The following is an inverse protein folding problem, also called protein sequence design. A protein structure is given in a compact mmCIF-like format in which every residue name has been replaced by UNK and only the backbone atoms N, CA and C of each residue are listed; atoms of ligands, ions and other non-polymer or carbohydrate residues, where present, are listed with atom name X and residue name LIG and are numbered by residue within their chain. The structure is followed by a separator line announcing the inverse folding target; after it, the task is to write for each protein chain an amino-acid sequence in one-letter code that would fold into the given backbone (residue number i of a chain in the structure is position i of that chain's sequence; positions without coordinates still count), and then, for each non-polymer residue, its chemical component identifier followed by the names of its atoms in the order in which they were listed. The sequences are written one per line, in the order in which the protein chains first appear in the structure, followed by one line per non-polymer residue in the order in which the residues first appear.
data_IF_537744329524
#
_entry.id   IF_537744329524
#
_cell.length_a   1.000
_cell.length_b   1.000
_cell.length_c   1.000
_cell.angle_alpha   90.00
_cell.angle_beta   90.00
_cell.angle_gamma   90.00
#
_symmetry.space_group_name_H-M   'P 1'
#
loop_
_entity.id
_entity.type
_entity.pdbx_description
1 polymer ?
#
# COMPACT_ATOMS: atom_id res chain seq x y z
N UNK A 1 -8.16 69.57 55.96
CA UNK A 1 -8.77 70.69 54.98
C UNK A 1 -7.61 70.31 54.04
N UNK A 2 -8.13 69.89 52.71
CA UNK A 2 -7.86 70.11 51.22
C UNK A 2 -7.17 69.38 51.18
N UNK A 3 -6.83 68.15 50.22
CA UNK A 3 -7.28 68.05 48.89
C UNK A 3 -6.09 68.01 48.58
N UNK A 4 -5.34 66.77 48.04
CA UNK A 4 -4.43 66.77 46.28
C UNK A 4 -4.81 64.98 45.63
N UNK A 5 -5.79 65.33 45.29
CA UNK A 5 -5.84 64.02 44.50
C UNK A 5 -5.09 64.27 42.97
N UNK A 6 -4.25 63.15 43.09
CA UNK A 6 -3.18 63.04 41.79
C UNK A 6 -4.15 61.85 40.48
N UNK A 7 -4.19 62.16 39.52
CA UNK A 7 -5.11 61.23 38.81
C UNK A 7 -4.24 60.10 38.34
N UNK A 8 -5.11 58.92 37.89
CA UNK A 8 -4.31 57.69 37.41
C UNK A 8 -4.62 57.85 35.61
N UNK A 9 -3.99 58.51 34.67
CA UNK A 9 -3.91 58.66 33.45
C UNK A 9 -4.21 57.74 32.68
N UNK A 10 -4.83 56.72 32.04
CA UNK A 10 -4.78 55.90 31.27
C UNK A 10 -4.32 56.58 30.05
N UNK A 11 -3.00 55.93 29.19
CA UNK A 11 -3.31 56.58 28.14
C UNK A 11 -2.65 55.19 27.41
N UNK A 12 -4.20 54.86 26.64
CA UNK A 12 -3.94 53.65 25.41
C UNK A 12 -3.90 54.55 24.08
N UNK A 13 -2.12 53.75 23.40
CA UNK A 13 -1.23 53.90 22.82
C UNK A 13 -1.88 52.77 21.77
N UNK A 14 -2.97 53.06 20.62
CA UNK A 14 -2.73 52.15 19.59
C UNK A 14 -1.90 52.38 18.88
N UNK A 15 -1.12 51.92 18.41
CA UNK A 15 -0.70 52.06 16.84
C UNK A 15 -0.32 49.99 16.41
N UNK A 16 -0.71 50.18 15.25
CA UNK A 16 -0.72 48.82 14.30
C UNK A 16 0.33 49.14 13.65
N UNK A 17 1.40 47.69 13.72
CA UNK A 17 2.24 47.27 12.42
C UNK A 17 1.82 46.17 11.66
N UNK A 18 1.69 45.57 10.56
CA UNK A 18 1.11 44.59 9.83
C UNK A 18 2.70 43.64 10.18
N UNK A 19 1.79 42.06 9.54
CA UNK A 19 3.49 41.29 9.80
C UNK A 19 4.11 40.95 8.83
N UNK A 20 5.22 40.64 8.71
CA UNK A 20 5.43 39.00 8.57
C UNK A 20 6.70 38.66 9.32
N UNK A 21 6.59 37.41 9.64
CA UNK A 21 7.96 36.40 10.13
C UNK A 21 7.73 35.15 9.31
N UNK A 22 9.19 34.92 8.76
CA UNK A 22 9.42 33.51 7.97
C UNK A 22 9.17 32.38 8.08
N UNK A 23 8.52 31.56 7.71
CA UNK A 23 8.68 30.19 7.11
C UNK A 23 8.83 29.43 8.85
N UNK A 24 8.37 28.66 8.54
CA UNK A 24 8.37 27.22 9.70
C UNK A 24 8.73 26.33 8.79
N UNK A 25 9.52 25.61 9.21
CA UNK A 25 10.30 23.98 9.07
C UNK A 25 9.06 22.88 9.18
N UNK A 26 8.37 23.01 8.06
CA UNK A 26 7.54 21.89 8.24
C UNK A 26 7.83 20.85 7.18
N UNK A 27 8.70 19.67 7.80
CA UNK A 27 8.81 18.34 7.42
C UNK A 27 7.85 17.77 6.64
N UNK A 28 7.66 17.11 5.92
CA UNK A 28 6.65 16.46 5.06
C UNK A 28 6.55 15.08 6.23
N UNK A 29 4.96 14.91 7.10
CA UNK A 29 5.05 13.95 7.06
C UNK A 29 4.12 12.93 6.70
N UNK A 30 4.80 11.53 6.89
CA UNK A 30 4.41 10.40 6.31
C UNK A 30 2.66 10.37 6.46
N UNK A 31 1.79 9.96 4.78
CA UNK A 31 0.25 10.37 4.74
C UNK A 31 -0.31 9.52 5.88
N UNK A 32 -1.09 10.18 6.66
CA UNK A 32 -1.43 9.24 7.96
C UNK A 32 -2.72 8.03 7.12
N UNK A 33 -2.95 7.29 7.43
CA UNK A 33 -3.85 6.42 7.05
C UNK A 33 -5.09 6.80 6.81
N UNK A 34 -6.53 6.53 5.61
CA UNK A 34 -7.33 6.86 5.60
C UNK A 34 -8.42 7.01 6.86
N UNK A 35 -8.37 8.07 7.34
CA UNK A 35 -9.28 7.93 8.71
C UNK A 35 -10.72 8.35 8.32
N UNK A 36 -11.58 6.27 8.06
CA UNK A 36 -12.80 6.48 7.59
C UNK A 36 -13.03 5.13 7.87
N UNK A 37 -12.86 4.20 8.68
CA UNK A 37 -13.79 2.99 8.95
C UNK A 37 -14.86 3.67 10.01
N UNK A 38 -16.12 4.28 9.68
CA UNK A 38 -17.57 4.70 10.94
C UNK A 38 -17.06 4.39 12.00
N UNK A 39 -16.18 5.36 13.08
CA UNK A 39 -16.07 5.69 13.60
C UNK A 39 -17.46 5.30 14.63
N UNK A 40 -18.53 5.62 14.18
CA UNK A 40 -19.49 5.37 15.01
C UNK A 40 -19.95 4.02 15.64
N UNK A 41 -19.25 2.88 15.26
CA UNK A 41 -19.47 1.72 15.87
C UNK A 41 -17.76 1.01 16.39
N UNK A 42 -16.93 1.97 16.99
CA UNK A 42 -15.69 2.21 17.45
C UNK A 42 -15.52 2.04 18.98
N UNK A 43 -15.41 1.24 19.64
CA UNK A 43 -14.49 0.99 20.94
C UNK A 43 -13.29 1.43 21.57
N UNK A 44 -13.35 2.05 22.23
CA UNK A 44 -12.23 2.60 23.30
C UNK A 44 -11.61 1.13 23.66
N UNK A 45 -10.33 0.41 23.76
CA UNK A 45 -10.18 -0.98 24.98
C UNK A 45 -8.58 -1.05 25.09
N UNK A 46 -8.50 -1.49 26.37
CA UNK A 46 -6.91 -1.92 26.48
C UNK A 46 -6.41 -3.01 26.06
N UNK A 47 -5.83 -3.40 25.36
CA UNK A 47 -4.85 -4.49 25.13
C UNK A 47 -4.38 -5.60 26.47
N UNK A 48 -4.94 -6.45 26.88
CA UNK A 48 -4.70 -7.35 27.85
C UNK A 48 -3.71 -8.58 27.25
N UNK A 49 -3.77 -8.70 26.62
CA UNK A 49 -2.68 -10.08 26.31
C UNK A 49 -2.71 -10.25 24.32
N UNK A 50 -1.63 -10.56 24.42
CA UNK A 50 -0.97 -10.74 22.45
C UNK A 50 -1.07 -12.38 22.63
N UNK A 51 -2.05 -12.63 22.17
CA UNK A 51 -1.91 -14.41 21.61
C UNK A 51 -0.74 -14.85 20.93
N UNK A 52 -0.80 -14.04 19.44
CA UNK A 52 -0.12 -14.40 18.61
C UNK A 52 0.07 -12.85 17.26
N UNK A 53 0.00 -13.24 16.12
CA UNK A 53 0.83 -12.08 15.50
C UNK A 53 -1.14 -10.91 14.81
N UNK A 54 -2.02 -11.83 14.83
CA UNK A 54 -3.19 -11.65 14.70
C UNK A 54 -4.04 -11.78 15.48
N UNK A 55 -4.58 -12.62 16.84
CA UNK A 55 -4.90 -12.09 17.91
C UNK A 55 -4.89 -11.84 19.09
N UNK A 56 -5.50 -10.59 19.76
CA UNK A 56 -5.58 -10.09 20.81
C UNK A 56 -6.47 -10.31 21.65
N UNK A 57 -6.45 -10.10 22.97
CA UNK A 57 -7.44 -9.93 24.02
C UNK A 57 -7.76 -8.59 24.62
N UNK A 58 -8.70 -8.27 24.19
CA UNK A 58 -8.95 -6.32 24.77
C UNK A 58 -9.80 -6.63 26.16
N UNK A 59 -9.67 -5.71 26.68
CA UNK A 59 -10.59 -5.17 27.54
C UNK A 59 -11.40 -3.67 27.81
N UNK A 60 -12.70 -3.53 27.85
CA UNK A 60 -13.63 -2.77 27.57
C UNK A 60 -13.45 -1.68 28.86
N UNK A 61 -13.94 -0.68 28.87
CA UNK A 61 -14.32 0.31 29.83
C UNK A 61 -14.80 0.08 31.23
N UNK A 62 -16.15 -1.09 30.63
CA UNK A 62 -16.85 -1.70 32.29
C UNK A 62 -16.07 -3.03 32.00
N UNK A 63 -15.07 -3.35 31.91
CA UNK A 63 -14.58 -4.37 32.53
C UNK A 63 -14.72 -5.75 31.97
N UNK A 64 -15.46 -5.93 30.80
CA UNK A 64 -15.97 -7.20 30.24
C UNK A 64 -14.40 -7.34 28.87
N UNK A 65 -14.40 -8.31 28.56
CA UNK A 65 -13.04 -8.63 28.08
C UNK A 65 -13.69 -9.34 26.55
N UNK A 66 -12.90 -9.05 25.05
CA UNK A 66 -13.17 -10.18 24.32
C UNK A 66 -12.18 -10.49 23.83
N UNK A 67 -11.95 -11.71 22.89
CA UNK A 67 -10.38 -11.92 22.10
C UNK A 67 -11.01 -11.56 20.49
N UNK A 68 -10.08 -10.83 19.80
CA UNK A 68 -10.22 -10.52 18.90
C UNK A 68 -9.41 -11.57 17.92
N UNK A 69 -9.52 -11.54 16.85
CA UNK A 69 -9.10 -11.50 15.74
C UNK A 69 -8.81 -11.01 14.59
N UNK A 70 -7.91 -10.37 14.39
CA UNK A 70 -7.44 -9.37 13.23
C UNK A 70 -8.77 -9.49 11.82
N UNK A 71 -9.00 -8.81 11.27
CA UNK A 71 -9.90 -9.30 10.11
C UNK A 71 -8.98 -8.78 8.85
N UNK A 72 -8.83 -9.47 8.12
CA UNK A 72 -8.18 -9.32 6.49
C UNK A 72 -6.75 -9.87 6.91
N UNK A 73 -6.46 -10.18 8.01
CA UNK A 73 -4.81 -10.44 8.17
C UNK A 73 -4.80 -11.88 8.47
N UNK A 74 -3.83 -12.81 7.98
CA UNK A 74 -3.40 -13.73 8.68
C UNK A 74 -1.69 -14.38 8.89
N UNK A 75 -1.41 -14.53 9.89
CA UNK A 75 -0.12 -14.71 10.56
C UNK A 75 0.36 -15.74 11.02
N UNK A 76 1.69 -16.11 10.51
CA UNK A 76 2.47 -17.79 11.16
C UNK A 76 1.61 -17.60 12.34
N UNK A 77 1.40 -19.16 12.62
CA UNK A 77 1.31 -19.24 13.60
C UNK A 77 2.06 -19.92 14.41
N UNK A 78 2.12 -19.50 16.29
CA UNK A 78 3.32 -19.61 17.21
C UNK A 78 3.32 -20.63 17.40
N UNK A 79 1.97 -21.65 17.83
CA UNK A 79 1.47 -22.39 18.74
C UNK A 79 1.38 -23.61 17.68
N UNK A 80 1.36 -23.92 16.66
CA UNK A 80 0.71 -24.79 15.99
C UNK A 80 1.89 -24.68 14.73
N UNK A 81 1.47 -26.21 13.63
CA UNK A 81 2.34 -26.16 12.56
C UNK A 81 1.32 -25.29 12.14
N UNK A 82 2.75 -24.59 10.96
CA UNK A 82 2.48 -23.76 10.00
C UNK A 82 2.23 -24.56 8.31
N UNK A 83 0.96 -24.57 7.87
CA UNK A 83 1.21 -24.49 6.14
C UNK A 83 1.77 -23.84 5.27
N UNK A 84 2.88 -24.46 4.73
CA UNK A 84 3.79 -23.93 3.70
C UNK A 84 2.91 -22.85 2.60
N UNK A 85 1.75 -23.51 2.72
CA UNK A 85 1.32 -23.79 1.39
C UNK A 85 0.09 -22.63 1.62
N UNK A 86 0.04 -22.35 2.81
CA UNK A 86 -0.95 -20.93 2.98
C UNK A 86 -0.15 -19.97 2.60
N UNK A 87 1.22 -19.78 1.98
CA UNK A 87 2.09 -18.56 1.98
C UNK A 87 2.59 -18.52 0.66
N UNK A 88 2.68 -18.03 -0.14
CA UNK A 88 3.07 -17.89 -1.48
C UNK A 88 3.94 -17.48 -1.98
N UNK A 89 4.48 -18.60 -2.28
CA UNK A 89 6.53 -18.67 -2.86
C UNK A 89 6.92 -19.38 -1.71
N UNK A 90 6.66 -19.87 -0.26
CA UNK A 90 7.10 -20.67 0.76
C UNK A 90 7.16 -22.14 0.09
N UNK A 91 8.44 -22.51 0.11
CA UNK A 91 8.64 -24.36 0.21
C UNK A 91 7.94 -24.75 1.33
N UNK A 92 7.28 -25.99 0.45
CA UNK A 92 6.76 -26.94 1.58
C UNK A 92 7.46 -27.77 2.07
N UNK A 93 8.39 -27.57 2.44
CA UNK A 93 9.87 -27.85 3.16
C UNK A 93 10.07 -27.58 4.61
N UNK A 94 10.60 -28.49 5.50
CA UNK A 94 10.99 -28.68 6.73
C UNK A 94 11.76 -26.57 7.31
N UNK A 95 12.51 -26.33 5.61
CA UNK A 95 13.37 -25.03 6.36
C UNK A 95 12.22 -24.05 6.03
N UNK A 96 10.98 -24.23 4.99
CA UNK A 96 10.09 -23.37 4.62
C UNK A 96 8.93 -23.01 6.23
N UNK A 97 8.63 -24.15 6.83
CA UNK A 97 8.06 -24.51 7.44
C UNK A 97 9.06 -23.66 8.97
N UNK A 98 9.70 -23.79 9.39
CA UNK A 98 10.59 -23.16 10.47
C UNK A 98 10.99 -21.85 9.91
N UNK A 99 10.90 -21.59 8.67
CA UNK A 99 11.06 -20.01 8.99
C UNK A 99 9.70 -19.51 9.13
N UNK A 100 8.84 -19.78 8.42
CA UNK A 100 7.40 -19.38 8.78
C UNK A 100 7.10 -19.79 10.66
N UNK A 101 7.67 -20.27 11.46
CA UNK A 101 7.46 -20.61 12.80
C UNK A 101 8.57 -19.40 13.51
N UNK A 102 9.91 -19.06 12.95
CA UNK A 102 10.50 -17.55 13.28
C UNK A 102 9.98 -15.89 12.72
N UNK A 103 9.28 -16.27 11.58
CA UNK A 103 8.14 -15.13 11.19
C UNK A 103 7.05 -15.18 11.85
N UNK A 104 6.22 -15.81 12.52
CA UNK A 104 5.36 -15.70 13.68
C UNK A 104 5.59 -15.58 15.19
N UNK A 105 6.82 -15.50 15.71
CA UNK A 105 7.38 -15.42 16.80
C UNK A 105 7.77 -14.03 16.55
N UNK A 106 8.06 -13.33 15.35
CA UNK A 106 8.58 -11.69 14.84
C UNK A 106 6.71 -11.00 14.84
N UNK A 107 6.17 -11.79 14.25
CA UNK A 107 4.80 -10.86 13.94
C UNK A 107 4.37 -10.85 15.62
N UNK A 108 4.03 -11.69 15.98
CA UNK A 108 4.00 -12.06 17.98
C UNK A 108 4.78 -10.84 18.79
N UNK A 109 6.08 -10.77 18.64
CA UNK A 109 7.05 -9.63 19.48
C UNK A 109 6.39 -8.66 19.00
N UNK A 110 6.46 -7.97 17.61
CA UNK A 110 6.08 -6.55 17.06
C UNK A 110 4.57 -6.45 17.58
N UNK A 111 3.49 -7.01 17.66
CA UNK A 111 2.44 -6.52 18.47
C UNK A 111 2.36 -6.91 19.49
N UNK A 112 3.14 -7.56 20.42
CA UNK A 112 3.61 -7.51 22.37
C UNK A 112 4.19 -6.08 22.61
N UNK A 113 5.10 -5.50 21.52
CA UNK A 113 5.74 -4.57 21.97
C UNK A 113 4.79 -3.07 21.37
N UNK A 114 4.07 -3.24 20.20
CA UNK A 114 3.48 -2.33 19.82
C UNK A 114 1.93 -1.98 20.84
N UNK A 115 1.56 -2.75 21.10
CA UNK A 115 0.11 -2.69 21.84
C UNK A 115 0.01 -3.42 22.98
N UNK A 116 1.11 -3.92 23.61
CA UNK A 116 0.23 -4.15 25.08
C UNK A 116 0.62 -3.49 26.06
N UNK A 117 -0.58 -3.35 26.82
CA UNK A 117 -0.83 -2.49 27.85
C UNK A 117 -1.61 -1.35 27.22
N UNK A 118 -1.44 -0.71 25.90
CA UNK A 118 -2.51 0.28 25.42
C UNK A 118 -3.61 0.32 25.03
N UNK A 119 -3.61 1.59 25.14
CA UNK A 119 -5.59 1.63 24.89
C UNK A 119 -5.51 2.15 23.24
N UNK A 120 -5.96 1.60 22.33
CA UNK A 120 -6.47 1.59 21.21
C UNK A 120 -7.70 1.54 20.66
N UNK A 121 -7.87 1.92 19.69
CA UNK A 121 -9.36 1.78 19.11
C UNK A 121 -9.95 0.55 18.33
N UNK A 122 -10.84 -0.04 18.64
CA UNK A 122 -10.87 -1.18 18.05
C UNK A 122 -12.14 -1.21 17.04
N UNK A 123 -12.26 -1.46 15.69
CA UNK A 123 -13.26 -1.14 14.85
C UNK A 123 -13.97 -2.66 14.26
N UNK A 124 -15.21 -2.28 13.99
CA UNK A 124 -15.81 -3.30 12.82
C UNK A 124 -16.08 -3.05 11.70
N UNK A 125 -16.11 -4.18 11.05
CA UNK A 125 -16.15 -3.67 9.63
C UNK A 125 -17.67 -4.22 9.46
N UNK A 126 -18.40 -3.50 8.38
CA UNK A 126 -20.26 -3.24 8.21
C UNK A 126 -20.16 -4.39 6.87
N UNK A 127 -19.48 -5.35 6.58
CA UNK A 127 -19.18 -6.03 5.17
C UNK A 127 -18.68 -7.43 5.96
N UNK A 128 -18.49 -7.39 6.84
CA UNK A 128 -17.93 -8.61 7.49
C UNK A 128 -19.30 -9.33 8.77
N UNK A 129 -18.95 -10.54 9.02
CA UNK A 129 -19.96 -11.05 10.17
C UNK A 129 -18.78 -10.40 11.69
N UNK A 130 -19.58 -9.99 12.46
CA UNK A 130 -18.99 -9.54 13.80
C UNK A 130 -18.47 -10.37 14.56
N UNK A 131 -18.63 -11.61 14.53
CA UNK A 131 -17.70 -13.11 14.97
C UNK A 131 -17.61 -13.62 14.08
N UNK A 132 -16.60 -14.50 14.05
CA UNK A 132 -16.00 -15.90 13.62
C UNK A 132 -16.87 -17.12 13.69
N UNK A 133 -16.57 -18.15 13.35
CA UNK A 133 -16.86 -19.42 13.70
C UNK A 133 -16.30 -19.94 15.26
N UNK A 134 -15.26 -19.46 16.05
CA UNK A 134 -14.98 -19.90 16.90
C UNK A 134 -15.56 -18.62 17.85
N UNK A 135 -16.73 -17.96 17.63
CA UNK A 135 -16.98 -17.14 18.49
C UNK A 135 -16.25 -15.73 18.90
N UNK A 136 -14.56 -15.38 18.20
CA UNK A 136 -13.85 -14.58 17.99
C UNK A 136 -14.42 -13.65 18.11
N UNK A 137 -14.60 -11.81 18.27
CA UNK A 137 -15.01 -11.04 17.44
C UNK A 137 -13.55 -10.62 16.41
N UNK A 138 -14.53 -10.08 15.25
CA UNK A 138 -13.73 -10.09 13.90
C UNK A 138 -13.66 -8.28 13.62
N UNK A 139 -12.33 -7.87 13.57
CA UNK A 139 -11.87 -6.49 14.06
C UNK A 139 -10.48 -5.53 13.32
N UNK A 140 -10.93 -4.89 13.43
CA UNK A 140 -9.60 -3.21 13.20
C UNK A 140 -9.25 -3.08 14.68
N UNK A 141 -7.85 -3.17 14.56
CA UNK A 141 -7.08 -1.82 15.81
C UNK A 141 -6.86 -1.13 15.14
N UNK A 142 -6.96 0.15 15.59
CA UNK A 142 -6.37 1.40 15.21
C UNK A 142 -5.47 2.08 16.22
N UNK A 143 -4.18 2.31 16.39
CA UNK A 143 -3.09 2.73 17.35
C UNK A 143 -2.81 4.25 16.82
N UNK A 144 -3.09 5.59 17.40
CA UNK A 144 -3.19 6.51 16.64
C UNK A 144 -3.78 7.12 15.46
N UNK A 145 -4.67 6.35 15.38
CA UNK A 145 -5.71 6.58 13.75
C UNK A 145 -4.86 5.79 12.34
N UNK A 146 -3.36 4.95 13.19
CA UNK A 146 -2.89 3.96 12.26
C UNK A 146 -3.69 2.62 12.42
N UNK A 147 -4.31 2.12 11.32
CA UNK A 147 -4.53 0.58 11.05
C UNK A 147 -3.53 -0.35 10.75
N UNK A 148 -3.48 -1.50 12.33
CA UNK A 148 -2.25 -2.14 12.81
C UNK A 148 -2.67 -3.40 11.78
N UNK A 149 -3.70 -3.60 11.43
CA UNK A 149 -3.99 -4.74 10.57
C UNK A 149 -3.24 -4.56 9.19
N UNK A 150 -3.46 -3.52 8.60
CA UNK A 150 -3.03 -2.82 7.41
C UNK A 150 -1.29 -3.05 7.46
N UNK A 151 -0.72 -2.43 8.55
CA UNK A 151 0.34 -2.25 9.74
C UNK A 151 1.28 -3.68 9.54
N UNK A 152 0.41 -4.72 9.85
CA UNK A 152 0.99 -6.42 9.78
C UNK A 152 1.21 -6.17 8.41
N UNK A 153 0.77 -5.95 7.25
CA UNK A 153 0.66 -6.35 5.76
C UNK A 153 2.17 -5.86 5.50
N UNK A 154 1.93 -4.65 5.63
CA UNK A 154 2.87 -3.58 5.30
C UNK A 154 4.28 -3.98 5.65
N UNK A 155 4.62 -4.22 6.91
CA UNK A 155 5.98 -4.72 7.40
C UNK A 155 6.40 -6.55 7.22
N UNK A 156 5.18 -6.70 6.51
CA UNK A 156 5.54 -8.23 5.98
C UNK A 156 5.18 -9.23 7.52
N UNK A 157 4.59 -9.00 7.93
CA UNK A 157 4.27 -9.64 9.34
C UNK A 157 3.27 -10.09 8.79
N UNK A 158 1.90 -10.75 8.14
CA UNK A 158 0.63 -11.21 7.59
C UNK A 158 0.87 -11.38 6.08
N UNK A 159 0.11 -11.97 5.93
CA UNK A 159 -0.74 -12.52 4.28
C UNK A 159 -2.23 -11.95 4.75
N UNK A 160 -2.45 -11.75 3.31
CA UNK A 160 -4.38 -11.17 3.47
C UNK A 160 -4.81 -12.58 3.78
N UNK A 161 -6.21 -12.76 4.33
CA UNK A 161 -6.79 -13.65 4.81
C UNK A 161 -8.28 -13.65 3.99
N UNK A 162 -7.98 -14.54 3.09
CA UNK A 162 -9.54 -14.46 2.16
C UNK A 162 -10.57 -14.50 3.03
N UNK A 163 -11.52 -13.38 2.59
CA UNK A 163 -12.81 -13.04 3.39
C UNK A 163 -13.16 -11.56 2.92
N UNK A 164 -14.58 -11.76 3.48
CA UNK A 164 -15.17 -10.43 2.89
C UNK A 164 -14.91 -9.23 3.65
N UNK A 165 -14.56 -8.14 3.62
CA UNK A 165 -14.43 -6.96 4.27
C UNK A 165 -13.93 -5.74 3.27
N UNK A 166 -14.28 -4.73 3.70
CA UNK A 166 -14.02 -3.40 2.99
C UNK A 166 -12.93 -3.03 2.08
N UNK A 167 -11.62 -3.32 3.04
CA UNK A 167 -10.41 -2.76 3.40
C UNK A 167 -9.53 -3.67 2.42
N UNK A 168 -10.01 -4.88 1.54
CA UNK A 168 -9.63 -5.81 0.78
C UNK A 168 -8.83 -5.37 -0.23
N UNK A 169 -8.88 -4.25 -0.99
CA UNK A 169 -8.17 -4.20 -2.40
C UNK A 169 -6.78 -3.41 -1.53
N UNK A 170 -7.15 -2.31 -0.53
CA UNK A 170 -5.71 -2.11 0.15
C UNK A 170 -4.69 -2.96 0.44
N UNK A 171 -5.09 -3.74 1.38
CA UNK A 171 -4.98 -4.93 2.06
C UNK A 171 -4.04 -6.08 0.85
N UNK A 172 -4.57 -6.34 -0.03
CA UNK A 172 -3.98 -6.71 -0.95
C UNK A 172 -2.59 -6.31 -1.52
N UNK A 173 -2.95 -5.09 -1.44
CA UNK A 173 -1.45 -4.96 -2.47
C UNK A 173 -0.67 -4.32 -1.11
N UNK A 174 -0.72 -4.32 -0.15
CA UNK A 174 -0.28 -3.96 0.95
C UNK A 174 0.95 -5.13 1.15
N UNK A 175 0.07 -6.50 1.06
CA UNK A 175 1.01 -7.90 0.78
C UNK A 175 1.78 -8.10 -0.31
N UNK A 176 1.28 -7.50 -1.38
CA UNK A 176 2.40 -7.74 -2.95
C UNK A 176 3.31 -6.93 -2.72
N UNK A 177 2.81 -5.74 -1.61
CA UNK A 177 4.63 -5.26 -1.70
C UNK A 177 5.65 -5.70 -1.36
N UNK A 178 4.93 -6.21 0.49
CA UNK A 178 6.33 -6.92 1.21
C UNK A 178 6.30 -8.20 0.45
N UNK A 179 5.98 -8.40 -0.49
CA UNK A 179 6.34 -10.16 -1.07
C UNK A 179 7.54 -9.77 -1.90
N UNK A 180 7.19 -8.81 -2.74
CA UNK A 180 7.68 -7.94 -3.98
C UNK A 180 9.03 -7.57 -3.08
N UNK A 181 8.75 -7.21 -2.13
CA UNK A 181 10.53 -6.53 -1.39
C UNK A 181 11.15 -7.84 -0.25
N UNK A 182 10.53 -8.73 -0.51
CA UNK A 182 11.08 -10.08 0.76
C UNK A 182 11.01 -9.95 2.16
N UNK A 183 10.03 -8.49 2.59
CA UNK A 183 9.84 -7.80 3.25
C UNK A 183 9.51 -9.28 4.79
N UNK A 184 9.96 -9.10 6.04
CA UNK A 184 9.29 -10.15 7.03
C UNK A 184 9.50 -11.23 6.53
N UNK A 185 8.04 -11.87 6.97
CA UNK A 185 8.09 -13.35 6.69
C UNK A 185 8.36 -13.83 4.70
N UNK A 186 8.52 -12.37 4.42
CA UNK A 186 8.21 -12.92 2.59
C UNK A 186 9.37 -13.52 2.57
N UNK A 187 10.86 -13.31 2.97
CA UNK A 187 12.30 -13.31 3.14
C UNK A 187 11.86 -14.65 3.19
N UNK A 188 11.02 -16.16 3.35
CA UNK A 188 10.41 -16.74 3.48
C UNK A 188 10.48 -17.54 1.90
N UNK A 189 9.89 -17.01 1.57
CA UNK A 189 9.31 -17.08 -0.51
C UNK A 189 10.20 -16.98 -1.15
N UNK A 190 11.02 -18.60 -1.23
CA UNK A 190 12.51 -19.08 -2.01
C UNK A 190 11.62 -19.65 -3.07
N UNK A 191 10.75 -20.24 -3.26
CA UNK A 191 10.44 -20.30 -4.87
C UNK A 191 9.88 -19.13 -5.46
N UNK A 192 10.19 -19.26 -7.03
CA UNK A 192 9.92 -18.14 -7.76
C UNK A 192 8.59 -18.27 -7.99
N UNK A 193 7.72 -17.66 -7.87
CA UNK A 193 6.42 -17.48 -8.49
C UNK A 193 6.16 -18.21 -9.55
N UNK A 194 5.08 -19.36 -9.94
CA UNK A 194 5.35 -20.26 -10.69
C UNK A 194 5.51 -19.92 -12.26
N UNK A 195 6.79 -19.42 -12.52
CA UNK A 195 7.69 -19.18 -13.89
C UNK A 195 6.77 -20.42 -14.96
N UNK A 196 5.90 -19.22 -16.04
CA UNK A 196 5.58 -20.07 -16.99
C UNK A 196 6.43 -20.47 -17.89
N UNK A 197 6.37 -21.63 -18.36
CA UNK A 197 7.87 -21.94 -18.49
C UNK A 197 8.17 -21.72 -20.21
N UNK A 198 9.19 -20.11 -20.15
CA UNK A 198 9.64 -19.73 -21.53
C UNK A 198 11.11 -19.59 -21.36
N UNK A 199 11.36 -20.59 -22.57
CA UNK A 199 13.20 -20.59 -23.16
C UNK A 199 13.20 -19.22 -23.40
N UNK A 200 14.15 -18.78 -22.89
CA UNK A 200 15.12 -17.24 -23.49
C UNK A 200 16.19 -17.12 -22.64
N UNK A 201 17.57 -17.59 -23.31
CA UNK A 201 18.45 -17.16 -22.51
C UNK A 201 18.90 -16.03 -22.61
N UNK A 202 19.13 -15.58 -21.05
CA UNK A 202 19.92 -14.55 -20.96
C UNK A 202 20.12 -13.51 -19.23
N UNK A 203 21.34 -13.51 -19.34
CA UNK A 203 22.29 -13.43 -18.00
C UNK A 203 21.58 -12.12 -17.18
N UNK A 204 21.44 -12.31 -15.64
CA UNK A 204 21.06 -11.37 -14.80
C UNK A 204 22.10 -10.03 -14.48
N UNK A 205 22.32 -9.17 -14.41
CA UNK A 205 22.77 -8.19 -13.41
C UNK A 205 22.04 -7.25 -12.78
N UNK A 206 22.45 -7.40 -11.55
CA UNK A 206 22.15 -7.04 -10.82
C UNK A 206 21.98 -4.98 -10.36
N UNK A 207 20.71 -4.64 -10.57
CA UNK A 207 20.31 -3.24 -10.50
C UNK A 207 19.02 -2.73 -10.81
N UNK A 208 17.75 -2.45 -9.90
CA UNK A 208 16.49 -1.76 -10.21
C UNK A 208 16.37 -2.22 -11.84
N UNK A 209 15.52 -3.68 -11.74
CA UNK A 209 14.36 -4.14 -12.35
C UNK A 209 14.47 -3.43 -14.10
N UNK A 210 15.17 -3.33 -15.23
CA UNK A 210 14.91 -3.60 -16.35
C UNK A 210 14.78 -4.74 -17.53
N UNK A 211 13.58 -4.94 -17.12
CA UNK A 211 13.41 -6.05 -18.27
C UNK A 211 13.87 -5.95 -19.84
N UNK A 212 15.11 -6.87 -20.42
CA UNK A 212 15.78 -6.11 -21.60
C UNK A 212 14.94 -6.25 -22.42
N UNK A 213 14.16 -5.50 -23.27
CA UNK A 213 13.46 -5.44 -24.32
C UNK A 213 13.77 -3.93 -25.38
N UNK A 214 13.76 -3.70 -26.44
CA UNK A 214 13.56 -2.42 -26.86
C UNK A 214 12.88 -1.11 -26.17
N UNK A 215 12.15 -1.37 -25.93
CA UNK A 215 10.57 -0.82 -24.88
C UNK A 215 11.32 -0.08 -23.73
N UNK A 216 11.88 0.98 -23.32
CA UNK A 216 12.33 1.42 -21.75
C UNK A 216 10.96 1.95 -21.57
N UNK A 217 10.37 1.68 -20.04
CA UNK A 217 9.95 2.67 -19.21
C UNK A 217 11.06 4.41 -18.79
N UNK A 218 10.58 5.19 -19.01
CA UNK A 218 11.83 6.32 -19.03
C UNK A 218 10.74 7.40 -18.20
N UNK A 219 9.56 7.45 -18.02
CA UNK A 219 9.24 8.07 -16.84
C UNK A 219 7.85 7.79 -16.37
N UNK A 220 7.36 7.63 -15.12
CA UNK A 220 6.38 7.39 -14.64
C UNK A 220 5.88 8.45 -13.24
N UNK A 221 5.21 8.92 -13.99
CA UNK A 221 4.49 10.36 -12.69
C UNK A 221 2.82 9.56 -12.35
N UNK A 222 3.34 9.13 -11.14
CA UNK A 222 2.09 8.96 -10.54
C UNK A 222 1.13 9.67 -9.45
N UNK A 223 2.33 11.27 -9.43
CA UNK A 223 2.01 11.72 -7.93
C UNK A 223 1.02 12.89 -8.83
N UNK A 224 0.15 13.11 -9.46
CA UNK A 224 -0.34 14.55 -10.06
C UNK A 224 -0.46 15.71 -9.09
N UNK A 225 -0.09 16.61 -9.78
CA UNK A 225 0.03 17.89 -8.95
C UNK A 225 -1.45 18.37 -8.55
N UNK A 226 -1.88 18.38 -7.43
CA UNK A 226 -3.38 18.59 -6.84
C UNK A 226 -3.73 17.18 -6.30
N UNK A 227 -5.09 16.98 -6.52
CA UNK A 227 -5.68 15.75 -5.80
C UNK A 227 -6.18 14.97 -7.37
N UNK A 228 -5.38 13.99 -7.35
CA UNK A 228 -5.31 13.06 -8.37
C UNK A 228 -6.63 12.54 -9.18
N UNK A 229 -7.37 12.45 -8.54
CA UNK A 229 -8.84 12.19 -8.43
C UNK A 229 -9.98 13.72 -9.58
N UNK A 230 -8.91 14.84 -9.43
CA UNK A 230 -8.97 16.05 -9.98
C UNK A 230 -7.97 15.95 -11.48
N UNK A 231 -7.18 15.71 -11.18
CA UNK A 231 -6.14 15.63 -12.46
C UNK A 231 -6.00 14.38 -12.76
N UNK A 232 -6.27 13.53 -13.26
CA UNK A 232 -6.11 12.01 -13.59
C UNK A 232 -5.23 12.28 -14.91
N UNK A 233 -4.95 13.05 -15.59
CA UNK A 233 -4.32 13.29 -16.98
C UNK A 233 -2.76 13.68 -16.39
N UNK A 234 -2.89 14.24 -15.15
CA UNK A 234 -1.05 14.05 -14.65
C UNK A 234 -0.58 13.18 -14.05
N UNK A 235 -1.41 11.88 -13.83
CA UNK A 235 -0.93 10.33 -13.71
C UNK A 235 -0.45 9.94 -15.55
N UNK A 236 0.90 9.37 -15.47
CA UNK A 236 1.16 9.23 -16.66
C UNK A 236 2.50 8.17 -16.32
N UNK A 237 2.43 7.26 -17.72
CA UNK A 237 3.79 6.41 -18.27
C UNK A 237 4.06 6.80 -19.29
N UNK A 238 5.54 7.04 -19.65
CA UNK A 238 5.87 7.21 -20.78
C UNK A 238 6.91 6.12 -21.31
N UNK A 239 6.91 5.78 -22.42
CA UNK A 239 7.97 4.86 -23.19
C UNK A 239 8.60 5.57 -24.08
N UNK A 240 9.80 4.73 -24.23
CA UNK A 240 10.60 4.98 -25.23
C UNK A 240 11.02 4.06 -25.99
N UNK A 241 11.04 3.71 -27.30
CA UNK A 241 11.93 2.43 -27.98
C UNK A 241 13.19 3.07 -28.28
N UNK A 242 14.25 2.02 -27.51
CA UNK A 242 15.43 2.05 -27.58
C UNK A 242 15.67 1.37 -28.43
N UNK A 243 15.38 0.45 -29.10
CA UNK A 243 15.89 -0.96 -30.75
C UNK A 243 16.43 0.25 -31.94
N UNK A 244 16.60 -0.74 -32.23
CA UNK A 244 16.96 0.08 -33.93
C UNK A 244 15.57 -0.14 -35.01
N UNK A 245 14.73 -1.08 -34.73
CA UNK A 245 13.53 -1.21 -35.90
C UNK A 245 12.32 -0.93 -35.04
N UNK A 246 11.35 0.08 -35.44
CA UNK A 246 9.90 -0.05 -34.98
C UNK A 246 9.54 -0.59 -34.15
N UNK A 247 8.43 -0.88 -32.99
CA UNK A 247 7.59 -1.52 -32.31
C UNK A 247 6.50 -1.90 -32.83
N UNK A 248 5.73 -2.66 -32.73
CA UNK A 248 4.01 -3.25 -33.12
C UNK A 248 3.68 -3.04 -31.57
N UNK A 249 2.75 -2.25 -31.42
CA UNK A 249 2.54 -2.09 -30.21
C UNK A 249 0.93 -2.74 -29.46
N UNK A 250 0.76 -3.21 -31.33
CA UNK A 250 -1.01 -3.45 -31.14
C UNK A 250 -1.29 -5.11 -30.54
N UNK A 251 -2.13 -4.44 -29.58
CA UNK A 251 -2.94 -5.21 -28.38
C UNK A 251 -1.92 -6.24 -27.23
N UNK A 252 -0.61 -5.24 -27.39
CA UNK A 252 0.14 -5.06 -25.98
C UNK A 252 -0.55 -4.67 -24.82
N UNK A 253 -0.24 -4.91 -23.56
CA UNK A 253 -1.09 -4.36 -22.33
C UNK A 253 -0.03 -3.66 -21.61
N UNK A 254 -0.42 -2.87 -20.94
CA UNK A 254 0.07 -2.12 -19.73
C UNK A 254 -0.85 -2.13 -18.33
N UNK A 255 0.03 -2.73 -17.58
CA UNK A 255 -0.49 -3.23 -15.91
C UNK A 255 -0.19 -2.63 -15.32
N UNK A 256 -0.71 -1.85 -13.98
CA UNK A 256 -0.61 -1.47 -12.33
C UNK A 256 -0.21 -3.31 -11.44
N UNK A 257 0.26 -3.08 -10.40
CA UNK A 257 0.37 -3.92 -9.45
C UNK A 257 -1.10 -4.64 -9.33
N UNK A 258 -2.03 -3.76 -9.39
CA UNK A 258 -3.59 -4.15 -9.08
C UNK A 258 -4.42 -5.04 -10.35
N UNK A 259 -3.52 -5.29 -11.57
CA UNK A 259 -4.26 -5.41 -12.86
C UNK A 259 -5.21 -4.83 -13.42
N UNK A 260 -5.52 -3.40 -13.40
CA UNK A 260 -5.66 -2.32 -14.24
C UNK A 260 -5.36 -2.31 -15.74
N UNK A 261 -5.92 -2.82 -16.28
CA UNK A 261 -5.26 -2.92 -17.53
C UNK A 261 -5.71 -2.00 -18.71
N UNK A 262 -4.16 -1.36 -19.94
CA UNK A 262 -4.61 -0.94 -20.38
C UNK A 262 -4.73 -1.58 -21.93
N UNK A 263 -5.11 -1.72 -22.70
CA UNK A 263 -5.53 -2.53 -23.95
C UNK A 263 -4.46 -1.53 -25.12
N UNK A 264 -3.12 -1.01 -25.61
CA UNK A 264 -2.93 -0.49 -26.92
C UNK A 264 -3.45 -0.74 -28.20
N UNK A 265 -4.39 0.36 -28.69
CA UNK A 265 -5.08 0.04 -29.32
C UNK A 265 -4.13 -0.50 -30.73
N UNK A 266 -5.32 -1.14 -31.87
CA UNK A 266 -4.44 -1.93 -33.35
C UNK A 266 -3.81 -0.74 -33.89
N UNK A 267 -2.87 -1.03 -34.64
CA UNK A 267 -2.24 -0.62 -35.30
C UNK A 267 -1.00 1.13 -34.28
N UNK A 268 -1.33 0.54 -33.40
CA UNK A 268 -0.38 1.62 -32.32
C UNK A 268 1.39 1.17 -32.72
N UNK A 269 2.16 1.90 -33.59
CA UNK A 269 3.25 1.96 -33.50
C UNK A 269 4.21 2.95 -32.87
N UNK A 270 5.64 2.28 -32.58
CA UNK A 270 6.64 3.11 -31.72
C UNK A 270 7.50 3.11 -32.66
N UNK A 271 8.28 4.04 -33.40
CA UNK A 271 9.67 3.90 -34.05
C UNK A 271 10.91 3.85 -33.24
N UNK A 272 11.95 4.08 -33.92
CA UNK A 272 13.66 3.78 -32.94
C UNK A 272 13.24 5.11 -32.58
N UNK A 273 13.57 5.38 -30.60
CA UNK A 273 14.01 6.99 -30.76
C UNK A 273 12.99 7.83 -30.21
N UNK A 274 11.43 7.31 -30.84
CA UNK A 274 10.27 7.75 -30.62
C UNK A 274 9.53 7.48 -28.84
N UNK A 275 8.95 8.47 -28.39
CA UNK A 275 8.50 8.15 -27.12
C UNK A 275 6.63 8.19 -27.58
N UNK A 276 5.88 8.10 -26.04
CA UNK A 276 4.55 7.16 -26.46
C UNK A 276 4.74 8.00 -24.52
N UNK A 277 3.03 8.51 -24.59
CA UNK A 277 3.01 8.85 -22.90
C UNK A 277 1.45 8.19 -23.04
N UNK A 278 1.39 7.39 -21.97
CA UNK A 278 -0.25 7.18 -21.84
C UNK A 278 -0.95 7.82 -20.34
N UNK A 279 -1.54 8.38 -20.75
CA UNK A 279 -2.21 9.01 -19.51
C UNK A 279 -3.55 8.39 -19.16
N UNK A 280 -3.25 8.48 -17.70
CA UNK A 280 -4.43 7.59 -16.83
C UNK A 280 -6.28 8.53 -17.26
N UNK A 281 -6.20 9.61 -17.55
CA UNK A 281 -7.53 10.26 -17.40
C UNK A 281 -8.11 10.46 -19.29
N UNK A 282 -8.81 11.27 -19.34
CA UNK A 282 -9.77 11.25 -20.47
C UNK A 282 -8.99 12.29 -21.48
N UNK A 283 -9.04 12.23 -23.30
CA UNK A 283 -8.59 12.51 -24.30
C UNK A 283 -9.02 12.42 -25.17
N UNK A 284 -8.05 12.82 -26.57
CA UNK A 284 -8.30 12.32 -27.60
C UNK A 284 -6.63 12.00 -28.44
N UNK A 285 -6.68 10.50 -28.38
CA UNK A 285 -5.71 9.45 -28.85
C UNK A 285 -5.01 10.64 -29.92
N UNK A 286 -3.90 10.62 -29.72
CA UNK A 286 -2.76 10.93 -30.59
C UNK A 286 -1.57 9.66 -31.03
N UNK A 287 -0.76 10.45 -32.16
CA UNK A 287 0.57 9.59 -32.50
C UNK A 287 1.55 9.60 -31.08
N UNK A 288 1.38 10.48 -30.50
CA UNK A 288 2.75 10.09 -29.04
C UNK A 288 2.25 10.55 -27.91
N UNK A 289 0.56 10.21 -27.70
CA UNK A 289 -0.18 10.26 -26.39
C UNK A 289 -1.53 9.86 -26.67
N UNK A 290 -1.76 8.69 -25.48
CA UNK A 290 -2.73 7.82 -25.39
C UNK A 290 -3.51 7.92 -24.20
N UNK A 291 -4.87 8.36 -23.87
CA UNK A 291 -5.44 8.44 -23.33
C UNK A 291 -5.97 7.36 -22.46
N UNK A 292 -6.11 6.34 -21.38
CA UNK A 292 -6.75 4.94 -20.88
C UNK A 292 -8.42 5.68 -20.66
N UNK A 293 -8.79 6.72 -20.20
CA UNK A 293 -9.98 7.39 -19.93
C UNK A 293 -10.63 6.88 -18.40
N UNK A 294 -9.73 6.81 -17.54
CA UNK A 294 -10.02 6.12 -16.27
C UNK A 294 -10.78 7.54 -15.57
N UNK A 295 -11.92 6.62 -14.77
CA UNK A 295 -12.58 7.56 -13.72
C UNK A 295 -11.61 7.81 -12.25
N UNK A 296 -10.70 6.94 -12.28
CA UNK A 296 -10.12 6.81 -10.96
C UNK A 296 -8.29 6.83 -11.40
N UNK A 297 -7.32 7.77 -9.75
CA UNK A 297 -5.96 6.84 -10.37
C UNK A 297 -5.70 5.69 -10.44
N UNK A 298 -4.50 5.40 -11.51
CA UNK A 298 -3.88 4.25 -11.52
C UNK A 298 -2.62 3.65 -10.96
N UNK A 299 -1.83 4.84 -11.20
CA UNK A 299 -0.37 4.70 -10.50
C UNK A 299 -0.65 4.99 -9.14
N UNK A 300 0.06 4.59 -8.15
CA UNK A 300 0.04 4.75 -6.57
C UNK A 300 1.23 5.11 -6.38
N UNK A 301 0.69 6.51 -5.62
CA UNK A 301 1.83 7.81 -5.36
C UNK A 301 3.31 6.88 -4.68
N UNK A 302 2.79 6.54 -3.41
CA UNK A 302 3.41 5.37 -2.32
C UNK A 302 4.20 4.43 -3.02
N UNK A 303 4.12 3.90 -4.22
CA UNK A 303 4.59 2.97 -5.35
C UNK A 303 3.79 2.07 -6.27
N UNK A 304 4.13 1.47 -7.09
CA UNK A 304 3.31 0.77 -7.91
C UNK A 304 4.37 0.05 -8.96
N UNK A 305 3.93 -0.89 -9.87
CA UNK A 305 4.34 -1.93 -10.52
C UNK A 305 4.13 -1.14 -12.07
N UNK A 306 4.94 -0.71 -13.06
CA UNK A 306 4.06 -0.73 -14.38
C UNK A 306 4.60 -2.28 -15.09
N UNK A 307 3.80 -2.73 -15.48
CA UNK A 307 3.94 -4.26 -16.30
C UNK A 307 3.51 -4.18 -17.43
N UNK A 308 4.39 -3.76 -19.12
CA UNK A 308 3.94 -4.04 -20.47
C UNK A 308 4.08 -5.29 -20.31
N UNK A 309 3.48 -6.15 -21.44
CA UNK A 309 3.03 -6.83 -22.11
C UNK A 309 3.10 -7.24 -23.59
N UNK A 310 3.44 -8.06 -24.24
CA UNK A 310 3.08 -7.92 -25.39
C UNK A 310 2.08 -8.92 -25.40
N UNK A 311 1.39 -8.84 -27.15
CA UNK A 311 0.09 -9.64 -26.97
C UNK A 311 -0.28 -11.08 -26.97
N UNK A 312 1.20 -11.77 -26.75
CA UNK A 312 1.42 -12.86 -26.75
C UNK A 312 1.41 -13.36 -25.25
N UNK A 313 1.42 -12.05 -24.31
CA UNK A 313 1.56 -12.14 -23.33
C UNK A 313 2.93 -12.10 -22.50
N UNK A 314 3.81 -12.15 -23.31
CA UNK A 314 5.48 -11.63 -22.28
C UNK A 314 5.90 -10.63 -22.06
N UNK A 315 6.36 -10.81 -21.06
CA UNK A 315 6.60 -9.44 -20.18
C UNK A 315 8.02 -8.48 -20.89
N UNK A 316 7.69 -7.12 -21.86
CA UNK A 316 8.41 -6.54 -22.58
C UNK A 316 9.63 -5.45 -21.70
N UNK A 317 8.70 -4.81 -20.63
CA UNK A 317 9.40 -4.32 -19.76
C UNK A 317 8.92 -4.42 -18.48
N UNK A 318 9.07 -4.15 -17.37
CA UNK A 318 8.51 -3.32 -15.50
C UNK A 318 9.48 -3.07 -15.14
N UNK A 319 8.89 -1.99 -14.31
CA UNK A 319 9.31 -1.10 -13.24
C UNK A 319 8.42 -0.82 -12.67
N UNK A 320 9.02 -1.09 -11.09
CA UNK A 320 8.75 -0.43 -10.20
C UNK A 320 9.29 0.66 -9.69
N UNK A 321 8.86 1.89 -8.37
CA UNK A 321 8.79 2.80 -8.37
C UNK A 321 8.27 3.32 -6.70
#
# INVERSE_FOLDING_TARGET
MDRAVVALVVLVAASGCLGVSPDGSNAPGTPAPPADADLANSYAVTVTAVVDGDTVTVRYRNGTQDTVRLLGVDTPETGGENDAAEFEGVPETAAGRACLAEAGHDATRAMTQRLLGETITLGVDAESDRRGYYGRLLGYLYQDGENVNYWLLTEGHARVYDSQFTEREAFDAAEQRARADGTGLWTCATEDPPTATGTGDGTVAADGGTVTGALAITEIHADAAGDDRENLNDEYVRFENRGETALDLSGWTVADAADHRFRFPDGTTLDPGARLTLRTGSGTDSATTLYWGQGSPVWNNGGDTVTVRAANETVMARQAY
#
